data_IF_473690483175
#
_entry.id   IF_473690483175
#
_cell.length_a   1.000
_cell.length_b   1.000
_cell.length_c   1.000
_cell.angle_alpha   90.00
_cell.angle_beta   90.00
_cell.angle_gamma   90.00
#
_symmetry.space_group_name_H-M   'P 1'
#
loop_
_entity.id
_entity.type
_entity.pdbx_description
1 polymer ?
#
# COMPACT_ATOMS: atom_id res chain seq x y z
N UNK A 1 13.98 -6.44 -66.63
CA UNK A 1 14.35 -5.11 -66.75
C UNK A 1 15.17 -5.07 -65.70
N UNK A 2 16.33 -4.78 -65.41
CA UNK A 2 16.89 -4.55 -64.32
C UNK A 2 16.90 -3.33 -63.35
N UNK A 3 16.34 -3.82 -62.25
CA UNK A 3 16.04 -2.09 -61.23
C UNK A 3 16.81 -1.33 -61.17
N UNK A 4 18.38 -1.46 -61.50
CA UNK A 4 19.42 -0.72 -61.46
C UNK A 4 19.13 0.54 -62.30
N UNK A 5 19.16 -0.05 -63.22
CA UNK A 5 19.48 0.92 -65.20
C UNK A 5 17.95 1.41 -64.91
N UNK A 6 16.87 1.71 -64.22
CA UNK A 6 15.83 2.32 -64.01
C UNK A 6 16.03 4.04 -63.30
N UNK A 7 17.20 3.42 -62.44
CA UNK A 7 17.43 4.29 -60.96
C UNK A 7 18.48 5.64 -61.95
N UNK A 8 19.46 4.88 -62.31
CA UNK A 8 20.61 5.38 -63.51
C UNK A 8 19.64 6.30 -64.73
N UNK A 9 18.39 5.97 -65.63
CA UNK A 9 18.05 6.43 -66.11
C UNK A 9 17.49 7.78 -65.82
N UNK A 10 16.68 7.68 -64.47
CA UNK A 10 16.05 8.46 -63.66
C UNK A 10 16.78 8.64 -62.19
N UNK A 11 17.60 9.88 -62.52
CA UNK A 11 18.33 10.31 -61.44
C UNK A 11 17.24 11.22 -60.39
N UNK A 12 16.39 12.08 -60.57
CA UNK A 12 15.91 12.63 -59.82
C UNK A 12 15.18 11.54 -59.29
N UNK A 13 14.09 10.92 -59.27
CA UNK A 13 13.75 9.82 -58.79
C UNK A 13 14.35 9.02 -58.05
N UNK A 14 15.87 8.87 -57.70
CA UNK A 14 16.65 7.85 -56.89
C UNK A 14 16.96 8.94 -55.98
N UNK A 15 16.79 10.31 -55.87
CA UNK A 15 17.15 11.42 -54.89
C UNK A 15 16.14 11.94 -54.18
N UNK A 16 14.36 11.57 -54.94
CA UNK A 16 13.32 12.07 -54.52
C UNK A 16 13.33 10.91 -53.42
N UNK A 17 13.61 9.76 -53.84
CA UNK A 17 13.31 7.93 -52.58
C UNK A 17 14.45 8.67 -51.65
N UNK A 18 15.96 8.76 -51.72
CA UNK A 18 16.62 9.00 -50.40
C UNK A 18 16.16 10.18 -49.74
N UNK A 19 15.65 11.36 -50.19
CA UNK A 19 15.42 12.20 -49.52
C UNK A 19 14.59 12.07 -48.55
N UNK A 20 13.20 11.26 -49.03
CA UNK A 20 12.09 10.71 -48.77
C UNK A 20 12.31 9.64 -47.53
N UNK A 21 13.25 8.72 -47.64
CA UNK A 21 13.82 7.79 -46.65
C UNK A 21 14.72 8.53 -45.34
N UNK A 22 15.56 9.68 -45.90
CA UNK A 22 16.43 10.13 -44.50
C UNK A 22 15.30 11.19 -43.95
N UNK A 23 14.10 11.68 -44.15
CA UNK A 23 13.10 12.59 -44.00
C UNK A 23 12.26 11.27 -43.03
N UNK A 24 11.86 10.29 -43.28
CA UNK A 24 10.97 9.42 -42.60
C UNK A 24 12.51 8.82 -41.04
N UNK A 25 13.81 9.02 -41.61
CA UNK A 25 14.76 8.28 -40.12
C UNK A 25 14.96 9.63 -39.89
N UNK A 26 14.57 11.01 -40.12
CA UNK A 26 15.22 11.82 -39.26
C UNK A 26 13.88 12.04 -38.45
N UNK A 27 12.42 12.26 -38.71
CA UNK A 27 10.99 12.59 -38.25
C UNK A 27 10.94 10.96 -37.33
N UNK A 28 11.25 9.67 -37.39
CA UNK A 28 11.35 8.88 -36.30
C UNK A 28 12.19 8.52 -35.41
N UNK A 29 13.64 9.55 -35.63
CA UNK A 29 14.46 9.62 -34.57
C UNK A 29 13.65 10.22 -33.30
N UNK A 30 12.72 11.63 -33.83
CA UNK A 30 12.23 12.12 -32.84
C UNK A 30 10.73 11.86 -31.96
N UNK A 31 10.41 10.21 -32.70
CA UNK A 31 9.19 9.95 -31.85
C UNK A 31 9.81 8.51 -31.44
N UNK A 32 10.98 7.86 -31.67
CA UNK A 32 11.70 6.63 -31.10
C UNK A 32 12.11 6.91 -29.86
N UNK A 33 11.33 5.99 -28.09
CA UNK A 33 12.12 5.97 -27.31
C UNK A 33 13.31 5.48 -26.68
N UNK A 34 13.94 6.37 -25.83
CA UNK A 34 15.62 6.07 -25.87
C UNK A 34 15.52 5.16 -24.64
N UNK A 35 16.27 3.58 -24.67
CA UNK A 35 16.14 3.04 -23.28
C UNK A 35 17.72 2.91 -23.20
N UNK A 36 18.51 2.69 -22.08
CA UNK A 36 19.83 1.89 -21.85
C UNK A 36 20.14 0.84 -22.53
N UNK A 37 19.00 -0.28 -21.99
CA UNK A 37 18.84 -1.84 -22.59
C UNK A 37 17.32 -1.90 -23.14
N UNK A 38 16.92 -3.41 -23.50
CA UNK A 38 15.91 -3.48 -23.71
C UNK A 38 15.60 -4.29 -22.20
N UNK A 39 14.00 -4.24 -22.20
CA UNK A 39 13.37 -4.96 -21.47
C UNK A 39 14.04 -6.77 -21.45
N UNK A 40 15.09 -6.88 -20.50
CA UNK A 40 15.60 -8.28 -20.76
C UNK A 40 15.10 -9.07 -19.20
N UNK A 41 14.71 -8.00 -17.83
CA UNK A 41 14.12 -9.09 -16.75
C UNK A 41 12.91 -9.26 -16.56
N UNK A 42 12.92 -10.65 -16.39
CA UNK A 42 11.69 -11.39 -16.08
C UNK A 42 10.44 -10.52 -15.45
N UNK A 43 9.41 -10.38 -16.06
CA UNK A 43 8.18 -9.82 -15.24
C UNK A 43 7.89 -10.48 -13.75
N UNK A 44 7.73 -9.37 -12.82
CA UNK A 44 7.50 -10.20 -11.48
C UNK A 44 6.66 -9.57 -10.98
N UNK A 45 5.51 -10.28 -10.32
CA UNK A 45 4.29 -9.68 -9.50
C UNK A 45 4.78 -10.37 -7.91
N UNK A 46 5.03 -9.43 -6.65
CA UNK A 46 4.76 -9.49 -5.65
C UNK A 46 3.08 -9.98 -4.62
N UNK A 47 3.74 -10.16 -3.98
CA UNK A 47 2.46 -10.64 -3.04
C UNK A 47 2.86 -10.08 -1.71
N UNK A 48 2.37 -9.54 -1.14
CA UNK A 48 3.11 -9.06 0.51
C UNK A 48 1.91 -9.16 1.54
N UNK A 49 2.06 -9.76 3.02
CA UNK A 49 1.08 -9.67 3.83
C UNK A 49 2.06 -9.69 5.25
N UNK A 50 1.13 -9.58 6.19
CA UNK A 50 1.74 -8.93 7.43
C UNK A 50 1.20 -10.23 8.17
N UNK A 51 1.76 -10.92 9.32
CA UNK A 51 1.47 -11.56 10.68
C UNK A 51 1.56 -11.15 11.86
N UNK A 52 1.42 -10.04 12.50
CA UNK A 52 2.33 -9.42 12.97
C UNK A 52 2.18 -10.26 14.98
N UNK A 53 3.41 -10.71 15.15
CA UNK A 53 3.48 -11.54 16.19
C UNK A 53 3.75 -13.08 16.03
N UNK A 54 3.87 -13.59 14.78
CA UNK A 54 3.87 -14.56 14.58
C UNK A 54 5.66 -15.32 14.05
N UNK A 55 5.69 -16.52 14.64
CA UNK A 55 7.25 -16.88 13.51
C UNK A 55 7.38 -16.81 12.11
N UNK A 56 8.21 -16.80 11.76
CA UNK A 56 9.13 -17.10 10.27
C UNK A 56 8.05 -18.29 10.12
N UNK A 57 8.35 -20.07 10.61
CA UNK A 57 7.78 -20.61 10.39
C UNK A 57 6.34 -20.98 10.35
N UNK A 58 5.83 -20.17 11.21
CA UNK A 58 4.46 -20.22 11.52
C UNK A 58 3.89 -19.62 10.19
N UNK A 59 4.25 -18.16 9.78
CA UNK A 59 4.02 -17.54 8.33
C UNK A 59 4.04 -18.09 7.31
N UNK A 60 5.32 -19.18 7.02
CA UNK A 60 5.81 -20.01 6.19
C UNK A 60 4.18 -21.25 6.00
N UNK A 61 3.65 -21.84 6.98
CA UNK A 61 3.54 -22.65 6.67
C UNK A 61 1.70 -21.96 6.94
N UNK A 62 1.02 -20.73 7.39
CA UNK A 62 -0.10 -20.74 7.67
C UNK A 62 -0.69 -19.50 6.73
N UNK A 63 0.62 -18.61 6.31
CA UNK A 63 0.52 -18.00 5.31
C UNK A 63 0.74 -17.95 3.76
N UNK A 64 2.33 -18.31 3.65
CA UNK A 64 2.89 -18.68 2.37
C UNK A 64 2.31 -19.80 1.73
N UNK A 65 2.52 -20.56 2.19
CA UNK A 65 2.15 -22.23 1.66
C UNK A 65 0.75 -22.10 1.25
N UNK A 66 -0.15 -21.56 1.79
CA UNK A 66 -1.82 -21.30 0.99
C UNK A 66 -1.93 -20.25 -0.39
N UNK A 67 -1.13 -19.71 0.19
CA UNK A 67 -0.75 -18.73 -1.20
C UNK A 67 0.22 -19.31 -2.34
N UNK A 68 1.02 -19.76 -2.07
CA UNK A 68 1.97 -20.50 -2.68
C UNK A 68 1.48 -21.79 -3.82
N UNK A 69 0.06 -22.47 -3.07
CA UNK A 69 -0.59 -23.60 -3.84
C UNK A 69 -1.66 -23.16 -4.55
N UNK A 70 -2.60 -21.85 -4.58
CA UNK A 70 -3.24 -20.94 -5.42
C UNK A 70 -2.45 -20.43 -6.05
N UNK A 71 -1.32 -20.08 -6.37
CA UNK A 71 -0.74 -19.22 -7.38
C UNK A 71 0.48 -19.98 -8.29
N UNK A 72 0.48 -21.08 -7.77
CA UNK A 72 1.28 -22.33 -7.98
C UNK A 72 0.76 -22.88 -9.49
N UNK A 73 0.96 -22.36 -10.45
CA UNK A 73 0.00 -23.06 -11.83
C UNK A 73 -0.58 -21.88 -12.72
N UNK A 74 -0.09 -20.59 -12.25
CA UNK A 74 -0.87 -19.32 -12.52
C UNK A 74 0.46 -19.51 -14.59
N UNK A 75 -1.18 -19.32 -15.45
CA UNK A 75 -0.19 -19.46 -16.48
C UNK A 75 0.95 -18.22 -17.23
N UNK A 76 1.91 -18.95 -18.03
CA UNK A 76 3.37 -18.27 -18.04
C UNK A 76 4.42 -18.39 -16.57
N UNK A 77 4.11 -18.40 -15.98
CA UNK A 77 4.89 -18.64 -14.62
C UNK A 77 6.37 -19.53 -14.64
N UNK A 78 7.50 -18.59 -14.72
CA UNK A 78 8.68 -19.40 -14.45
C UNK A 78 8.48 -20.11 -12.98
N UNK A 79 9.10 -19.63 -11.99
CA UNK A 79 8.93 -19.80 -10.71
C UNK A 79 8.66 -18.66 -9.92
N UNK A 80 8.33 -19.52 -8.12
CA UNK A 80 7.89 -18.51 -7.66
C UNK A 80 8.86 -18.67 -6.29
N UNK A 81 9.10 -17.80 -5.46
CA UNK A 81 10.32 -17.39 -4.61
C UNK A 81 9.20 -17.36 -3.33
N UNK A 82 9.66 -17.48 -2.28
CA UNK A 82 9.20 -16.87 -0.72
C UNK A 82 9.85 -16.82 0.20
N UNK A 83 9.99 -15.57 0.65
CA UNK A 83 10.75 -15.22 2.11
C UNK A 83 9.45 -14.89 3.20
N UNK A 84 10.14 -15.24 4.13
CA UNK A 84 8.88 -15.10 5.45
C UNK A 84 9.83 -14.72 6.44
N UNK A 85 9.96 -13.56 7.34
CA UNK A 85 10.74 -13.02 8.31
C UNK A 85 10.60 -13.47 9.65
N UNK A 86 10.96 -13.00 10.76
CA UNK A 86 10.44 -13.38 12.03
C UNK A 86 9.90 -12.12 12.93
N UNK A 87 9.92 -10.92 12.25
CA UNK A 87 9.23 -10.11 12.31
C UNK A 87 7.73 -9.56 11.75
N UNK A 88 6.95 -10.89 11.39
CA UNK A 88 6.05 -11.30 11.20
C UNK A 88 5.24 -10.57 9.61
N UNK A 89 6.52 -10.58 8.59
CA UNK A 89 6.24 -10.34 7.08
C UNK A 89 6.65 -11.35 6.17
N UNK A 90 5.50 -11.56 5.04
CA UNK A 90 5.93 -13.02 4.08
C UNK A 90 6.33 -11.78 2.98
N UNK A 91 7.03 -12.12 1.64
CA UNK A 91 7.32 -11.53 0.78
C UNK A 91 6.96 -13.03 -0.16
N UNK A 92 6.18 -12.74 -1.57
CA UNK A 92 6.63 -14.25 -2.73
C UNK A 92 6.42 -12.94 -3.80
N UNK A 93 7.24 -13.58 -4.41
CA UNK A 93 8.00 -13.29 -5.70
C UNK A 93 7.10 -14.41 -7.27
N UNK A 94 6.72 -14.19 -7.88
CA UNK A 94 5.85 -14.50 -8.88
C UNK A 94 6.72 -14.38 -10.24
N UNK A 95 7.38 -14.80 -10.87
CA UNK A 95 8.43 -14.46 -11.73
C UNK A 95 7.65 -14.87 -12.93
N UNK A 96 7.03 -14.62 -14.16
CA UNK A 96 6.62 -14.72 -15.38
C UNK A 96 8.30 -14.62 -16.56
N UNK A 97 7.49 -15.67 -17.46
CA UNK A 97 8.37 -15.58 -18.88
C UNK A 97 8.73 -14.28 -19.54
N UNK A 98 10.03 -13.90 -20.38
CA UNK A 98 9.87 -12.82 -21.09
C UNK A 98 8.80 -12.49 -22.20
N UNK A 99 8.14 -11.44 -22.35
CA UNK A 99 6.98 -10.90 -22.93
C UNK A 99 5.77 -10.89 -22.56
N UNK A 100 5.37 -11.77 -21.17
CA UNK A 100 4.27 -11.64 -21.23
C UNK A 100 3.89 -10.25 -20.02
N UNK A 101 2.53 -9.98 -20.84
CA UNK A 101 1.76 -8.79 -20.03
C UNK A 101 1.77 -8.88 -18.52
N UNK A 102 2.94 -7.78 -18.16
CA UNK A 102 2.93 -7.50 -16.35
C UNK A 102 1.35 -7.44 -15.88
N UNK A 103 0.74 -6.43 -16.32
CA UNK A 103 -0.68 -5.78 -16.07
C UNK A 103 -1.66 -7.28 -15.91
N UNK A 104 -1.76 -8.27 -17.12
CA UNK A 104 -2.35 -9.24 -17.35
C UNK A 104 -2.43 -10.60 -15.86
N UNK A 105 -0.84 -10.57 -15.93
CA UNK A 105 -0.42 -11.19 -14.77
C UNK A 105 -0.29 -10.91 -13.84
N UNK A 106 -0.70 -9.53 -13.00
CA UNK A 106 -0.82 -9.31 -11.95
C UNK A 106 -2.38 -9.53 -11.54
N UNK A 107 -3.30 -9.26 -12.56
CA UNK A 107 -4.49 -9.80 -12.44
C UNK A 107 -4.93 -11.32 -12.00
N UNK A 108 -4.34 -11.90 -13.00
CA UNK A 108 -4.06 -13.36 -12.76
C UNK A 108 -3.82 -14.12 -10.94
N UNK A 109 -2.54 -13.37 -10.63
CA UNK A 109 -1.85 -13.95 -9.37
C UNK A 109 -2.81 -12.92 -8.26
N UNK A 110 -3.95 -11.64 -9.08
CA UNK A 110 -4.83 -11.21 -7.75
C UNK A 110 -6.04 -12.09 -7.84
N UNK A 111 -6.59 -13.04 -8.75
CA UNK A 111 -7.56 -13.76 -8.89
C UNK A 111 -7.15 -15.13 -8.09
N UNK A 112 -6.32 -15.67 -7.72
CA UNK A 112 -5.82 -16.74 -7.42
C UNK A 112 -5.48 -16.27 -5.76
N UNK A 113 -4.83 -15.68 -5.33
CA UNK A 113 -4.76 -14.82 -4.07
C UNK A 113 -5.75 -14.49 -3.20
N UNK A 114 -7.20 -14.43 -3.81
CA UNK A 114 -8.67 -13.84 -3.68
C UNK A 114 -9.25 -15.47 -2.76
N UNK A 115 -8.70 -16.54 -4.14
CA UNK A 115 -8.87 -18.01 -3.75
C UNK A 115 -8.30 -18.55 -2.23
N UNK A 116 -7.28 -18.05 -1.83
CA UNK A 116 -6.38 -18.56 -0.38
C UNK A 116 -6.57 -17.54 0.40
N UNK A 117 -7.79 -16.65 0.00
CA UNK A 117 -7.54 -15.43 1.06
C UNK A 117 -8.06 -15.90 2.52
N UNK A 118 -9.31 -16.90 1.98
CA UNK A 118 -10.54 -17.64 3.20
C UNK A 118 -9.96 -18.58 4.07
N UNK A 119 -8.70 -18.61 3.91
CA UNK A 119 -8.03 -20.21 4.42
C UNK A 119 -6.51 -19.54 4.57
N UNK A 120 -6.69 -17.75 4.82
CA UNK A 120 -5.55 -16.65 6.03
C UNK A 120 -6.16 -16.98 7.13
N UNK A 121 -5.07 -16.99 8.18
CA UNK A 121 -5.74 -16.31 9.37
C UNK A 121 -6.65 -14.98 9.57
N UNK A 122 -7.42 -14.58 10.17
CA UNK A 122 -8.00 -13.52 10.49
C UNK A 122 -7.25 -11.99 10.05
N UNK A 123 -6.41 -12.56 11.33
CA UNK A 123 -5.03 -11.09 11.98
C UNK A 123 -4.79 -10.34 10.06
N UNK A 124 -4.54 -11.59 9.52
CA UNK A 124 -3.43 -11.41 8.17
C UNK A 124 -4.56 -10.66 7.12
N UNK A 125 -5.90 -11.47 6.80
CA UNK A 125 -7.13 -10.82 6.53
C UNK A 125 -7.53 -9.22 6.55
N UNK A 126 -6.97 -8.82 7.79
CA UNK A 126 -7.50 -7.70 8.26
C UNK A 126 -6.56 -6.44 8.08
N UNK A 127 -5.08 -6.80 8.14
CA UNK A 127 -4.64 -6.25 7.36
C UNK A 127 -4.00 -5.92 6.05
N UNK A 128 -4.76 -6.99 5.14
CA UNK A 128 -4.91 -7.12 3.91
C UNK A 128 -3.91 -7.68 3.45
N UNK A 129 -3.61 -8.60 2.71
CA UNK A 129 -2.75 -9.51 1.36
C UNK A 129 -2.72 -8.40 0.30
N UNK A 130 -1.57 -7.47 -0.45
CA UNK A 130 -1.28 -6.46 -0.97
C UNK A 130 -0.46 -7.40 -2.18
N UNK A 131 -0.79 -7.35 -3.35
CA UNK A 131 -0.39 -7.65 -4.64
C UNK A 131 0.15 -6.92 -5.59
N UNK A 132 1.18 -6.02 -6.04
CA UNK A 132 1.83 -5.38 -6.98
C UNK A 132 2.92 -6.04 -7.55
N UNK A 133 3.08 -5.03 -9.15
CA UNK A 133 3.75 -5.29 -9.90
C UNK A 133 5.43 -5.10 -8.71
N UNK A 134 6.27 -5.92 -9.11
CA UNK A 134 7.64 -5.57 -8.55
C UNK A 134 8.47 -5.12 -9.60
N UNK A 135 9.54 -4.02 -9.46
CA UNK A 135 10.99 -4.31 -10.34
C UNK A 135 11.85 -4.32 -9.17
N UNK A 136 12.81 -4.81 -9.22
CA UNK A 136 13.81 -4.74 -8.28
C UNK A 136 14.86 -3.87 -7.83
N UNK A 137 15.02 -2.79 -9.05
CA UNK A 137 15.56 -1.93 -9.41
C UNK A 137 14.71 -0.41 -8.92
N UNK A 138 15.76 0.26 -8.05
CA UNK A 138 15.22 1.43 -7.58
C UNK A 138 16.12 2.36 -8.80
N UNK A 139 14.90 3.12 -9.37
CA UNK A 139 15.14 3.75 -10.50
C UNK A 139 15.41 5.27 -9.63
N UNK A 140 15.11 5.69 -8.66
CA UNK A 140 15.64 7.24 -8.03
C UNK A 140 15.26 6.66 -6.22
N UNK A 141 15.88 7.36 -5.35
CA UNK A 141 16.16 8.00 -4.46
C UNK A 141 16.44 9.15 -3.92
N UNK A 142 14.92 9.85 -3.98
CA UNK A 142 14.80 10.92 -2.91
C UNK A 142 14.72 11.27 -1.33
N UNK A 143 16.18 11.66 -1.23
CA UNK A 143 16.63 12.30 0.34
C UNK A 143 15.65 13.46 1.08
N UNK A 144 15.26 13.45 1.89
CA UNK A 144 14.24 14.57 2.28
C UNK A 144 15.53 15.55 3.96
N UNK A 145 15.49 16.32 3.97
CA UNK A 145 16.41 16.85 4.77
C UNK A 145 16.19 18.31 5.44
N UNK A 146 16.43 18.78 6.34
CA UNK A 146 15.80 19.95 6.90
C UNK A 146 17.77 20.65 7.03
N UNK A 147 17.52 21.97 5.84
CA UNK A 147 19.01 22.32 6.01
C UNK A 147 19.26 23.28 7.18
N UNK A 148 18.63 23.83 7.98
CA UNK A 148 18.24 24.80 9.06
C UNK A 148 18.19 23.66 10.25
N UNK A 149 18.01 22.44 9.91
CA UNK A 149 17.77 21.56 11.19
C UNK A 149 16.25 22.04 12.43
N UNK A 150 15.25 22.44 11.78
CA UNK A 150 14.49 23.09 12.43
C UNK A 150 13.07 21.88 12.75
N UNK A 151 13.19 21.06 11.56
CA UNK A 151 12.42 20.38 11.46
C UNK A 151 13.20 18.48 11.65
N UNK A 152 12.61 17.91 12.82
CA UNK A 152 13.21 16.82 13.25
C UNK A 152 12.52 15.64 12.09
N UNK A 153 13.15 14.10 12.20
CA UNK A 153 13.14 13.42 11.48
C UNK A 153 11.69 12.92 11.49
N UNK A 154 10.59 12.89 12.30
CA UNK A 154 9.66 12.36 12.65
C UNK A 154 8.99 13.48 11.92
N UNK A 155 9.01 14.66 12.10
CA UNK A 155 8.46 15.68 11.06
C UNK A 155 8.62 15.75 9.26
N UNK A 156 9.81 15.12 9.25
CA UNK A 156 10.40 15.00 7.52
C UNK A 156 9.51 13.75 7.53
N UNK A 157 9.50 13.00 7.73
CA UNK A 157 8.81 11.38 7.33
C UNK A 157 7.27 11.64 7.60
N UNK A 158 6.59 11.99 8.13
CA UNK A 158 5.15 12.45 8.23
C UNK A 158 4.83 13.63 7.14
N UNK A 159 5.50 14.45 7.10
CA UNK A 159 5.40 15.39 5.63
C UNK A 159 5.73 14.63 4.48
N UNK A 160 6.48 13.27 3.84
CA UNK A 160 6.95 12.70 3.19
C UNK A 160 5.28 12.32 3.61
N UNK A 161 4.97 11.46 3.62
CA UNK A 161 4.12 10.30 4.07
C UNK A 161 3.01 11.05 3.65
N UNK A 162 2.25 12.34 4.01
CA UNK A 162 0.92 12.95 3.68
C UNK A 162 1.14 13.77 2.21
N UNK A 163 2.33 14.53 2.11
CA UNK A 163 2.01 15.43 0.84
C UNK A 163 3.32 14.81 -0.13
N UNK A 164 4.39 13.94 0.27
CA UNK A 164 4.94 13.51 -1.17
C UNK A 164 4.76 12.49 -1.60
N UNK A 165 5.17 10.77 -1.07
CA UNK A 165 4.94 10.06 -1.62
C UNK A 165 3.83 9.92 -2.53
N UNK A 166 2.19 10.59 -2.05
CA UNK A 166 1.22 9.96 -2.93
C UNK A 166 1.11 10.84 -4.34
N UNK A 167 1.77 11.91 -4.36
CA UNK A 167 2.48 13.08 -5.45
C UNK A 167 2.88 12.21 -6.24
N UNK A 168 4.14 11.63 -5.92
CA UNK A 168 4.77 10.92 -6.63
C UNK A 168 4.88 9.36 -7.23
N UNK A 169 3.99 8.93 -6.56
CA UNK A 169 3.03 7.68 -6.88
C UNK A 169 2.03 7.68 -7.59
N UNK A 170 1.52 9.02 -8.12
CA UNK A 170 0.59 9.30 -9.36
C UNK A 170 0.73 9.68 -10.68
N UNK A 171 2.51 10.07 -10.74
CA UNK A 171 3.36 10.45 -12.13
C UNK A 171 3.31 9.32 -12.35
N UNK A 172 2.84 9.43 -14.35
CA UNK A 172 3.04 8.14 -15.16
C UNK A 172 4.42 7.58 -15.19
N UNK A 173 4.57 6.38 -15.16
CA UNK A 173 5.57 5.41 -15.41
C UNK A 173 6.13 5.41 -13.91
N UNK A 174 5.69 5.47 -12.56
CA UNK A 174 5.94 5.64 -11.54
C UNK A 174 5.05 4.07 -11.18
N UNK A 175 5.60 2.91 -10.19
CA UNK A 175 5.53 1.74 -10.30
C UNK A 175 5.07 1.91 -9.14
N UNK A 176 5.98 2.43 -7.90
CA UNK A 176 5.94 2.20 -6.28
C UNK A 176 6.54 3.87 -6.21
N UNK A 177 6.34 3.90 -5.09
CA UNK A 177 6.82 4.85 -4.31
C UNK A 177 7.06 4.37 -2.69
N UNK A 178 8.19 3.60 -2.35
CA UNK A 178 8.40 3.69 -0.97
C UNK A 178 9.10 4.87 0.03
N UNK A 179 9.03 4.69 1.00
CA UNK A 179 9.38 5.45 2.23
C UNK A 179 10.14 4.78 3.11
N UNK A 180 11.45 5.00 3.28
CA UNK A 180 12.25 4.02 3.90
C UNK A 180 12.84 5.12 5.02
N UNK A 181 12.08 4.23 6.39
CA UNK A 181 12.29 4.71 7.92
C UNK A 181 11.23 5.61 8.36
N UNK A 182 10.09 5.39 7.37
CA UNK A 182 8.54 5.68 7.99
C UNK A 182 8.86 5.90 9.17
N UNK A 183 8.32 7.01 10.28
CA UNK A 183 8.04 7.45 11.88
C UNK A 183 6.26 7.71 11.16
N UNK A 184 5.20 6.96 10.91
CA UNK A 184 3.71 7.17 10.91
C UNK A 184 3.52 7.76 11.96
N UNK A 185 2.76 8.75 12.00
CA UNK A 185 2.44 9.34 13.29
C UNK A 185 1.21 8.25 13.60
N UNK A 186 1.08 7.63 14.78
CA UNK A 186 0.91 6.66 15.48
C UNK A 186 0.30 7.11 16.75
N UNK A 187 -0.95 6.97 17.23
CA UNK A 187 -1.39 7.08 18.65
C UNK A 187 -0.85 5.96 19.47
N UNK A 188 -0.18 5.99 20.29
CA UNK A 188 0.33 5.34 20.83
C UNK A 188 -0.08 4.94 22.46
N UNK A 189 -0.75 3.73 22.79
CA UNK A 189 -1.40 3.56 24.51
C UNK A 189 0.01 2.86 25.32
N UNK A 190 0.72 3.41 25.89
CA UNK A 190 1.50 2.55 26.58
C UNK A 190 1.18 1.62 27.99
N UNK A 191 0.69 1.26 28.16
CA UNK A 191 0.35 0.61 29.32
C UNK A 191 1.09 0.32 30.46
N UNK A 192 1.18 0.77 31.78
CA UNK A 192 1.79 0.53 32.53
C UNK A 192 1.16 -1.04 33.64
N UNK A 193 1.60 -1.72 33.30
CA UNK A 193 1.44 -2.95 33.91
C UNK A 193 0.86 -3.01 35.32
N UNK A 194 1.96 -2.24 36.14
CA UNK A 194 1.97 -2.55 37.64
C UNK A 194 -0.20 -1.36 38.07
N UNK A 195 -0.06 -0.44 37.40
CA UNK A 195 -1.01 0.23 37.74
C UNK A 195 -2.67 -0.29 37.09
N UNK A 196 -2.21 -1.47 36.04
CA UNK A 196 -3.41 -2.01 35.07
C UNK A 196 -3.62 -2.90 36.36
N UNK A 197 -2.61 -3.77 36.86
CA UNK A 197 -2.92 -5.05 37.56
C UNK A 197 -3.61 -4.24 39.17
N UNK A 198 -2.94 -2.98 39.56
CA UNK A 198 -3.56 -2.51 41.10
C UNK A 198 -4.88 -1.97 40.87
N UNK A 199 -5.31 -2.56 39.44
CA UNK A 199 -7.18 -1.84 39.49
C UNK A 199 -7.66 -2.93 38.55
N UNK A 200 -7.38 -4.90 39.20
CA UNK A 200 -8.09 -5.58 38.46
C UNK A 200 -8.78 -5.42 36.76
N UNK A 201 -7.72 -4.56 36.43
CA UNK A 201 -7.88 -4.75 34.76
C UNK A 201 -7.05 -5.55 33.96
N UNK A 202 -7.19 -5.97 32.94
CA UNK A 202 -6.65 -6.89 31.61
C UNK A 202 -6.43 -5.84 30.32
N UNK A 203 -4.69 -6.27 29.80
CA UNK A 203 -4.94 -5.21 28.56
C UNK A 203 -5.99 -5.52 27.51
N UNK A 204 -6.57 -6.80 27.51
CA UNK A 204 -8.19 -7.14 26.77
C UNK A 204 -9.10 -5.88 27.19
N UNK A 205 -9.17 -5.67 28.55
CA UNK A 205 -10.65 -4.73 29.13
C UNK A 205 -10.06 -3.21 28.41
N UNK A 206 -8.53 -3.19 27.99
CA UNK A 206 -8.36 -1.55 27.74
C UNK A 206 -8.79 -1.45 25.88
N UNK A 207 -8.03 -2.42 25.67
CA UNK A 207 -8.82 -2.73 23.79
C UNK A 207 -10.02 -2.69 23.65
N UNK A 208 -10.89 -2.87 24.39
CA UNK A 208 -12.42 -3.07 24.56
C UNK A 208 -12.41 -2.01 24.22
N UNK A 209 -12.41 -1.39 25.23
CA UNK A 209 -12.62 0.30 25.69
C UNK A 209 -12.28 1.33 24.47
N UNK A 210 -11.32 0.73 24.32
CA UNK A 210 -10.62 1.75 22.87
C UNK A 210 -11.56 1.41 21.76
N UNK A 211 -11.74 0.26 21.52
CA UNK A 211 -12.57 -0.13 20.34
C UNK A 211 -14.31 0.31 20.52
N UNK A 212 -14.89 0.59 21.77
CA UNK A 212 -16.02 1.01 22.18
C UNK A 212 -16.27 2.47 21.92
N UNK A 213 -14.82 3.21 22.62
CA UNK A 213 -14.93 4.81 22.32
C UNK A 213 -14.47 5.67 21.53
N UNK A 214 -13.39 4.37 20.86
CA UNK A 214 -13.17 5.80 19.25
C UNK A 214 -13.56 4.43 17.75
N UNK A 215 -15.00 5.37 17.94
CA UNK A 215 -16.07 4.69 16.78
C UNK A 215 -16.41 6.19 16.02
N UNK A 216 -16.44 5.71 14.73
CA UNK A 216 -16.97 7.13 13.80
C UNK A 216 -18.81 5.96 13.84
N UNK A 217 -19.41 6.55 14.72
CA UNK A 217 -21.12 6.55 14.39
C UNK A 217 -22.27 7.20 13.35
N UNK A 218 -22.85 5.84 12.30
CA UNK A 218 -23.79 7.18 11.80
C UNK A 218 -24.96 7.44 12.56
N UNK A 219 -25.23 9.01 13.27
CA UNK A 219 -26.08 9.51 14.06
C UNK A 219 -27.17 9.83 13.67
N UNK A 220 -27.22 9.41 12.42
CA UNK A 220 -28.63 9.97 11.25
C UNK A 220 -28.94 11.21 11.19
N UNK A 221 -29.94 11.60 10.78
CA UNK A 221 -30.45 13.31 10.50
C UNK A 221 -31.71 13.37 11.64
N UNK A 222 -32.15 14.28 12.34
CA UNK A 222 -33.26 14.62 12.61
C UNK A 222 -34.21 15.28 11.70
N UNK A 223 -35.49 14.70 12.04
CA UNK A 223 -36.83 15.19 10.89
C UNK A 223 -36.03 14.32 9.24
N UNK A 224 -35.52 13.30 8.98
CA UNK A 224 -35.82 12.58 8.17
C UNK A 224 -36.77 11.73 7.98
N UNK A 225 -37.35 11.66 6.78
CA UNK A 225 -38.54 10.88 6.47
C UNK A 225 -38.33 9.50 6.77
N UNK A 226 -39.11 8.35 7.31
CA UNK A 226 -40.46 9.48 7.91
C UNK A 226 -40.81 10.20 8.85
N UNK A 227 -41.14 11.55 8.74
CA UNK A 227 -40.65 12.22 10.40
C UNK A 227 -42.27 12.63 10.39
N UNK A 228 -42.35 12.62 11.72
CA UNK A 228 -43.62 13.47 12.79
C UNK A 228 -43.82 14.46 12.68
N UNK A 229 -42.49 15.10 12.30
CA UNK A 229 -42.74 16.79 12.42
C UNK A 229 -43.20 17.08 10.92
N UNK A 230 -43.57 18.26 10.47
CA UNK A 230 -43.50 18.86 9.44
C UNK A 230 -42.67 20.03 9.32
N UNK A 231 -41.49 19.86 9.99
CA UNK A 231 -40.51 20.46 10.10
C UNK A 231 -39.91 20.75 8.38
N UNK A 232 -39.20 22.04 7.88
CA UNK A 232 -38.87 22.31 6.84
C UNK A 232 -37.42 21.91 6.48
N UNK A 233 -36.81 21.68 7.94
CA UNK A 233 -35.12 21.38 7.50
C UNK A 233 -34.68 19.71 8.58
N UNK A 234 -34.47 19.35 7.65
CA UNK A 234 -33.81 17.83 8.27
C UNK A 234 -32.16 18.75 8.61
N UNK A 235 -31.82 18.25 9.89
CA UNK A 235 -30.33 18.34 10.25
C UNK A 235 -29.18 17.13 10.13
N UNK A 236 -28.43 17.16 9.86
CA UNK A 236 -27.49 15.93 10.47
C UNK A 236 -26.63 15.99 11.74
N UNK A 237 -26.87 15.01 11.94
CA UNK A 237 -26.34 14.76 13.40
C UNK A 237 -25.10 14.14 13.34
N UNK A 238 -23.63 14.93 14.09
CA UNK A 238 -22.71 15.19 14.38
C UNK A 238 -22.44 14.18 15.46
N UNK A 239 -21.73 13.41 15.45
CA UNK A 239 -21.08 12.82 17.26
C UNK A 239 -19.72 13.01 16.73
N UNK A 240 -18.91 13.19 18.07
CA UNK A 240 -17.50 12.95 18.55
C UNK A 240 -16.46 12.22 17.21
N UNK A 241 -16.96 10.87 17.03
CA UNK A 241 -16.08 9.86 16.29
C UNK A 241 -14.88 9.51 16.43
N UNK A 242 -14.37 9.78 16.10
CA UNK A 242 -12.81 8.96 16.23
C UNK A 242 -12.44 9.77 17.10
N UNK A 243 -10.91 9.89 17.85
CA UNK A 243 -10.64 10.81 18.59
C UNK A 243 -9.56 11.02 18.39
N UNK A 244 -8.93 12.27 18.19
CA UNK A 244 -7.74 12.99 17.19
C UNK A 244 -6.36 13.53 18.20
N UNK A 245 -6.82 13.67 19.76
CA UNK A 245 -5.94 14.28 20.59
C UNK A 245 -5.31 13.21 21.51
N UNK A 246 -4.33 13.32 22.17
CA UNK A 246 -3.89 12.48 23.06
C UNK A 246 -4.91 12.38 25.21
N UNK A 247 -5.46 13.88 24.47
CA UNK A 247 -6.09 14.24 26.00
C UNK A 247 -7.79 13.40 25.62
N UNK A 248 -7.85 13.33 24.69
CA UNK A 248 -9.12 12.75 24.35
C UNK A 248 -9.23 11.38 24.33
N UNK A 249 -7.77 10.88 24.21
CA UNK A 249 -7.84 9.31 24.47
C UNK A 249 -7.52 8.79 25.69
N UNK A 250 -6.67 9.99 26.53
CA UNK A 250 -6.80 9.96 28.02
C UNK A 250 -8.02 10.03 28.61
N UNK A 251 -8.93 10.50 28.28
CA UNK A 251 -10.37 11.05 28.83
C UNK A 251 -11.49 9.85 28.48
N UNK A 252 -10.42 8.16 28.15
CA UNK A 252 -11.61 7.31 27.82
C UNK A 252 -11.80 6.46 29.09
N UNK A 253 -12.98 5.68 29.68
CA UNK A 253 -13.29 5.44 30.39
C UNK A 253 -12.98 4.05 30.65
N UNK A 254 -12.13 3.67 31.11
CA UNK A 254 -11.68 1.99 30.93
C UNK A 254 -12.74 1.07 31.99
N UNK A 255 -13.16 1.87 33.02
CA UNK A 255 -14.01 1.01 34.10
C UNK A 255 -14.87 1.98 34.78
N UNK A 256 -15.91 2.21 35.52
CA UNK A 256 -16.61 2.88 36.05
C UNK A 256 -17.48 1.85 37.09
N UNK A 257 -16.56 2.24 38.29
CA UNK A 257 -17.59 1.81 39.62
C UNK A 257 -18.19 2.08 40.54
N UNK A 258 -18.66 1.67 41.80
CA UNK A 258 -19.29 2.77 42.90
C UNK A 258 -18.00 3.53 43.44
N UNK A 259 -17.15 3.73 43.36
CA UNK A 259 -15.78 4.20 44.28
C UNK A 259 -14.66 5.30 43.18
N UNK A 260 -15.84 4.92 41.53
CA UNK A 260 -15.44 6.00 41.04
C UNK A 260 -14.85 5.51 39.35
N UNK A 261 -14.52 6.56 38.24
CA UNK A 261 -14.20 6.31 36.85
C UNK A 261 -12.87 6.20 36.73
N UNK A 262 -12.10 5.24 36.32
CA UNK A 262 -10.73 5.00 35.91
C UNK A 262 -10.42 5.15 34.44
N UNK A 263 -9.94 6.28 34.28
CA UNK A 263 -9.90 6.72 32.80
C UNK A 263 -8.25 5.78 32.15
N UNK A 264 -8.37 6.06 31.13
CA UNK A 264 -6.98 5.56 30.16
C UNK A 264 -5.68 6.30 30.82
N UNK A 265 -5.68 7.74 30.76
CA UNK A 265 -4.51 8.14 31.64
C UNK A 265 -4.16 7.94 32.89
N UNK A 266 -4.81 7.10 33.89
CA UNK A 266 -4.60 6.77 35.31
C UNK A 266 -3.82 5.47 34.52
N UNK A 267 -3.79 4.75 33.75
CA UNK A 267 -2.98 3.50 33.81
C UNK A 267 -2.18 3.34 32.43
N UNK A 268 -2.24 4.71 31.67
CA UNK A 268 -0.95 4.26 30.37
C UNK A 268 -0.50 5.48 30.25
N UNK A 269 0.51 5.74 29.41
CA UNK A 269 1.15 7.06 28.44
C UNK A 269 0.78 7.21 27.74
N UNK A 270 0.16 8.18 26.87
CA UNK A 270 -0.93 8.17 25.11
C UNK A 270 0.00 9.24 24.92
N UNK A 271 1.02 9.24 23.52
CA UNK A 271 1.57 10.07 22.60
C UNK A 271 1.32 9.84 21.35
#
# INVERSE_FOLDING_TARGET
>A
MRISHFFIERPIFAAVLSVLLTLAGAIAQGALPVSEYPEIAPPTVNISATYPGASADVIAETVASPIEQEVNGVDDMLYITSQSTGDGRVSIDVVFKPGVNIDLAQVLVQNRVAIANPRLPEEVTRFGVVVKKASPDLMMVVHLLSPDGSRDQQYISNYATLYVKDAIARIDGVGDARLFGARDYSMRVWLDPAKVEARDLTAGDVIAALRAANLQVAAGAVNQPPAASAGAFQLSVQTLGRLSTPEQFGDIVIRADADGQIYLRDIARIE
#
